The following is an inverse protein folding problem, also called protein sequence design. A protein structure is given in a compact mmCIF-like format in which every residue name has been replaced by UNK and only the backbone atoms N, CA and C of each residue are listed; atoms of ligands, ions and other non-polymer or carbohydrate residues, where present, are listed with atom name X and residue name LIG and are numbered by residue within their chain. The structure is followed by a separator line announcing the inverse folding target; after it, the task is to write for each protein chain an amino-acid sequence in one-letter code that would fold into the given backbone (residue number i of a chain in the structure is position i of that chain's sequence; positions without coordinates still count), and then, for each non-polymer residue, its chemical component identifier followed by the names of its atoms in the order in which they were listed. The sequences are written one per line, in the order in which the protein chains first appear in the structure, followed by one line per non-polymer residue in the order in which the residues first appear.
data_IF_382631892549
#
_entry.id   IF_382631892549
#
_cell.length_a   1.000
_cell.length_b   1.000
_cell.length_c   1.000
_cell.angle_alpha   90.00
_cell.angle_beta   90.00
_cell.angle_gamma   90.00
#
_symmetry.space_group_name_H-M   'P 1'
#
loop_
_entity.id
_entity.type
_entity.pdbx_description
1 polymer ?
#
# COMPACT_ATOMS: atom_id res chain seq x y z
N UNK A 1 3.94 19.05 11.04
CA UNK A 1 3.17 18.40 10.08
C UNK A 1 3.91 17.11 9.58
N UNK A 2 3.88 15.80 10.42
CA UNK A 2 4.34 14.43 10.44
C UNK A 2 3.30 13.83 8.94
N UNK A 3 4.18 13.36 7.88
CA UNK A 3 4.14 12.74 6.57
C UNK A 3 4.79 11.58 6.58
N UNK A 4 3.92 10.49 6.29
CA UNK A 4 4.62 9.22 6.30
C UNK A 4 3.72 8.46 4.97
N UNK A 5 4.77 7.46 4.21
CA UNK A 5 3.77 6.99 3.47
C UNK A 5 4.30 5.29 3.59
N UNK A 6 2.67 4.51 3.81
CA UNK A 6 2.08 3.79 4.13
C UNK A 6 2.52 2.67 2.57
N UNK A 7 3.48 1.57 2.88
CA UNK A 7 3.70 0.86 1.35
C UNK A 7 3.43 -0.56 1.58
N UNK A 8 2.53 -1.49 0.70
CA UNK A 8 2.88 -2.96 0.41
C UNK A 8 2.55 -3.78 -0.64
N UNK A 9 3.24 -4.76 -1.10
CA UNK A 9 3.43 -5.72 -1.88
C UNK A 9 2.09 -6.64 -1.81
N UNK A 10 0.96 -6.31 -2.70
CA UNK A 10 0.12 -7.70 -2.97
C UNK A 10 0.86 -8.79 -3.37
N UNK A 11 1.25 -9.80 -2.85
CA UNK A 11 1.04 -11.28 -3.64
C UNK A 11 -0.11 -12.09 -3.36
N UNK A 12 -0.37 -11.70 -4.75
CA UNK A 12 -1.78 -12.36 -5.36
C UNK A 12 -0.93 -13.94 -5.66
N UNK A 13 -2.17 -14.37 -4.10
CA UNK A 13 -1.76 -16.16 -3.87
C UNK A 13 -3.24 -16.65 -4.48
N UNK A 14 -3.84 -16.23 -5.43
CA UNK A 14 -4.81 -16.84 -6.15
C UNK A 14 -4.41 -18.12 -6.88
N UNK A 15 -4.32 -18.94 -6.70
CA UNK A 15 -4.15 -19.82 -7.47
C UNK A 15 -5.46 -20.06 -8.27
N UNK A 16 -5.46 -19.92 -9.61
CA UNK A 16 -6.71 -19.76 -10.64
C UNK A 16 -7.34 -21.00 -10.55
N UNK A 17 -8.21 -21.09 -9.60
CA UNK A 17 -9.09 -22.77 -9.28
C UNK A 17 -10.47 -22.00 -9.83
N UNK A 18 -11.02 -22.61 -10.44
CA UNK A 18 -12.45 -22.68 -11.24
C UNK A 18 -13.52 -21.75 -9.82
N UNK A 19 -13.13 -22.63 -8.65
CA UNK A 19 -14.30 -22.39 -7.53
C UNK A 19 -13.93 -20.52 -7.35
N UNK A 20 -12.76 -20.31 -7.08
CA UNK A 20 -12.25 -19.02 -6.34
C UNK A 20 -12.59 -18.29 -7.56
N UNK A 21 -13.31 -18.47 -8.81
CA UNK A 21 -14.05 -17.35 -9.59
C UNK A 21 -15.59 -17.42 -9.27
N UNK A 22 -15.80 -18.29 -8.86
CA UNK A 22 -17.62 -18.63 -8.57
C UNK A 22 -17.63 -17.19 -7.21
N UNK A 23 -16.51 -17.22 -6.14
CA UNK A 23 -16.13 -16.78 -5.31
C UNK A 23 -15.87 -15.17 -5.15
N UNK A 24 -16.97 -14.34 -5.09
CA UNK A 24 -16.62 -13.10 -5.45
C UNK A 24 -15.47 -12.55 -4.70
N UNK A 25 -13.94 -12.50 -4.61
CA UNK A 25 -13.26 -12.33 -3.29
C UNK A 25 -13.20 -10.96 -3.23
N UNK A 26 -14.19 -10.99 -1.85
CA UNK A 26 -13.94 -9.22 -1.63
C UNK A 26 -12.62 -8.74 -1.12
N UNK A 27 -11.77 -7.76 -1.91
CA UNK A 27 -10.80 -7.03 -1.74
C UNK A 27 -10.57 -6.94 -0.16
N UNK A 28 -9.59 -8.30 0.62
CA UNK A 28 -9.35 -8.07 2.21
C UNK A 28 -7.84 -7.57 2.15
N UNK A 29 -7.78 -6.20 2.57
CA UNK A 29 -6.89 -5.49 3.00
C UNK A 29 -5.58 -6.30 3.14
N UNK A 30 -4.44 -6.35 3.30
CA UNK A 30 -3.41 -7.38 3.44
C UNK A 30 -3.27 -6.83 5.13
N UNK A 31 -2.81 -8.10 5.65
CA UNK A 31 -2.57 -8.11 6.89
C UNK A 31 -1.70 -7.15 7.46
N UNK A 32 -2.19 -6.18 8.86
CA UNK A 32 -1.21 -4.80 8.67
C UNK A 32 0.51 -5.10 9.17
N UNK A 33 0.81 -6.23 9.14
CA UNK A 33 2.27 -6.56 9.25
C UNK A 33 2.92 -6.20 7.89
N UNK A 34 2.44 -6.68 7.08
CA UNK A 34 2.91 -6.64 5.34
C UNK A 34 2.91 -5.16 5.37
N UNK A 35 2.41 -4.00 6.40
CA UNK A 35 2.48 -2.35 6.06
C UNK A 35 3.90 -2.00 6.15
N UNK A 36 4.49 -1.71 5.43
CA UNK A 36 5.60 -1.45 5.77
C UNK A 36 5.44 0.61 5.71
N UNK A 37 5.77 1.14 6.87
CA UNK A 37 5.89 2.65 7.14
C UNK A 37 7.17 3.60 6.77
N UNK A 38 6.90 4.39 6.40
CA UNK A 38 8.61 5.60 6.46
C UNK A 38 7.73 6.92 6.75
N UNK A 39 9.00 7.49 7.59
CA UNK A 39 7.95 8.62 7.99
C UNK A 39 8.97 9.54 7.05
N UNK A 40 8.45 10.89 6.46
CA UNK A 40 9.49 11.56 5.53
C UNK A 40 9.00 12.88 6.38
N UNK A 41 10.69 13.48 6.16
CA UNK A 41 10.01 14.97 6.20
C UNK A 41 9.41 16.65 5.39
N UNK A 42 8.62 15.81 4.05
CA UNK A 42 8.59 16.65 2.78
C UNK A 42 7.62 15.95 2.46
N UNK A 43 6.54 17.18 1.94
CA UNK A 43 5.60 16.29 1.09
C UNK A 43 5.56 15.68 -0.56
N UNK A 44 6.60 16.77 -0.78
CA UNK A 44 7.89 16.63 -2.23
C UNK A 44 8.01 14.90 -1.93
N UNK A 45 9.23 14.88 -0.61
CA UNK A 45 9.67 13.84 -0.41
C UNK A 45 8.94 12.16 -0.41
N UNK A 46 7.73 12.48 0.37
CA UNK A 46 6.62 11.46 0.33
C UNK A 46 6.16 10.92 -0.80
N UNK A 47 5.98 12.06 -2.30
CA UNK A 47 5.47 11.86 -3.17
C UNK A 47 6.37 11.13 -4.04
N UNK A 48 7.50 11.48 -4.05
CA UNK A 48 8.67 10.97 -4.16
C UNK A 48 9.18 9.34 -4.51
N UNK A 49 8.75 9.28 -3.03
CA UNK A 49 8.98 7.64 -2.59
C UNK A 49 7.78 7.03 -3.10
N UNK A 50 6.90 7.36 -3.11
CA UNK A 50 5.38 6.96 -3.04
C UNK A 50 5.50 6.48 -4.85
N UNK A 51 5.78 7.48 -5.65
CA UNK A 51 5.93 7.11 -6.73
C UNK A 51 7.11 5.95 -7.14
N UNK A 52 8.22 5.83 -6.64
CA UNK A 52 8.73 5.04 -6.59
C UNK A 52 8.49 3.55 -6.36
N UNK A 53 8.00 3.34 -5.34
CA UNK A 53 7.26 1.94 -4.73
C UNK A 53 6.42 1.73 -5.22
N UNK A 54 5.64 2.40 -6.38
CA UNK A 54 4.15 2.53 -6.87
C UNK A 54 4.94 1.77 -8.48
N UNK A 55 5.87 2.23 -8.60
CA UNK A 55 7.10 1.51 -10.14
C UNK A 55 7.52 0.01 -9.90
N UNK A 56 8.02 0.41 -8.46
CA UNK A 56 8.49 -1.28 -8.36
C UNK A 56 7.02 -2.26 -8.01
N UNK A 57 5.97 -1.65 -8.16
CA UNK A 57 4.59 -2.63 -8.09
C UNK A 57 4.49 -2.23 -6.49
N UNK A 58 4.62 -1.94 -5.72
CA UNK A 58 4.07 -2.01 -4.62
C UNK A 58 2.99 -0.94 -4.14
N UNK A 59 1.67 -0.94 -3.65
CA UNK A 59 0.58 -0.21 -3.20
C UNK A 59 1.31 1.15 -2.12
N UNK A 60 1.15 2.40 -2.44
CA UNK A 60 1.43 3.61 -1.70
C UNK A 60 0.30 3.91 -0.73
N UNK A 61 0.29 4.67 0.17
CA UNK A 61 -0.66 5.26 0.68
C UNK A 61 0.16 6.85 1.36
N UNK A 62 0.12 7.84 0.67
CA UNK A 62 0.48 9.38 2.30
C UNK A 62 -0.31 9.46 3.12
N UNK A 63 0.05 9.41 4.16
CA UNK A 63 -0.41 9.96 5.32
C UNK A 63 -0.05 11.07 6.42
N UNK A 64 -0.26 12.38 6.46
CA UNK A 64 -0.73 13.57 6.82
C UNK A 64 -1.05 13.59 8.45
N UNK A 65 -0.03 13.69 9.74
CA UNK A 65 -0.97 14.00 11.08
C UNK A 65 -0.87 15.41 10.64
N UNK A 66 -1.88 15.87 11.10
CA UNK A 66 -1.92 17.58 10.69
C UNK A 66 -2.84 18.50 10.01
N UNK A 67 -3.87 17.70 9.17
CA UNK A 67 -5.23 18.68 8.66
C UNK A 67 -6.29 17.76 9.89
N UNK A 68 -6.79 18.86 10.29
CA UNK A 68 -8.34 19.55 10.69
C UNK A 68 -9.08 19.77 9.70
#
# INVERSE_FOLDING_TARGET
MNIWVEYFRYEDSRKNTWAQMRENVKWNPPESDKILKRFCQSREDANRFAKSMEEQGYHTSIKTDGVR
#
